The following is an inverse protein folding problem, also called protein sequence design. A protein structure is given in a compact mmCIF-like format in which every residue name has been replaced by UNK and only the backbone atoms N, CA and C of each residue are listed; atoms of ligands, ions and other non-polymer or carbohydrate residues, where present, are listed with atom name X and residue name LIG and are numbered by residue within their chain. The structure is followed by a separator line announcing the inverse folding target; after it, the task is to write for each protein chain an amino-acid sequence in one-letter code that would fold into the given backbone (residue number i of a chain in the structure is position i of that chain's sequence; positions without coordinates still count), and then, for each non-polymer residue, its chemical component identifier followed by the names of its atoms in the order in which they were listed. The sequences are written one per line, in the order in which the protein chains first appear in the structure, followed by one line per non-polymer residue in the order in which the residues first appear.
data_IF_956047383314
#
_entry.id   IF_956047383314
#
_cell.length_a   1.000
_cell.length_b   1.000
_cell.length_c   1.000
_cell.angle_alpha   90.00
_cell.angle_beta   90.00
_cell.angle_gamma   90.00
#
_symmetry.space_group_name_H-M   'P 1'
#
loop_
_entity.id
_entity.type
_entity.pdbx_description
1 polymer ?
#
# COMPACT_ATOMS: atom_id res chain seq x y z
N UNK A 1 -14.69 -16.44 18.16
CA UNK A 1 -15.60 -15.94 16.93
C UNK A 1 -16.34 -16.63 17.39
N UNK A 2 -17.43 -16.26 17.47
CA UNK A 2 -18.88 -17.13 17.75
C UNK A 2 -19.95 -17.43 16.49
N UNK A 3 -19.72 -18.70 15.35
CA UNK A 3 -20.44 -18.93 14.79
C UNK A 3 -21.61 -19.74 15.16
N UNK A 4 -21.75 -20.32 15.81
CA UNK A 4 -22.91 -21.68 16.53
C UNK A 4 -24.12 -21.34 16.71
N UNK A 5 -24.87 -19.52 16.08
CA UNK A 5 -26.06 -19.73 16.13
C UNK A 5 -26.62 -19.53 14.71
N UNK A 6 -26.79 -19.40 14.00
CA UNK A 6 -28.08 -19.84 12.47
C UNK A 6 -28.20 -18.47 12.16
N UNK A 7 -27.16 -18.55 10.97
CA UNK A 7 -27.74 -18.17 9.62
C UNK A 7 -26.49 -18.60 8.75
N UNK A 8 -26.08 -18.90 7.33
CA UNK A 8 -25.11 -18.66 6.57
C UNK A 8 -24.60 -17.54 6.61
N UNK A 9 -23.33 -16.97 6.73
CA UNK A 9 -22.49 -16.16 6.71
C UNK A 9 -21.70 -15.71 6.06
N UNK A 10 -21.62 -14.79 5.03
CA UNK A 10 -20.71 -14.31 3.86
C UNK A 10 -19.71 -13.52 4.45
N UNK A 11 -18.26 -14.11 4.27
CA UNK A 11 -17.22 -13.12 4.53
C UNK A 11 -16.28 -12.73 3.59
N UNK A 12 -16.22 -10.90 3.54
CA UNK A 12 -14.85 -10.75 2.54
C UNK A 12 -13.75 -10.90 3.18
N UNK A 13 -12.84 -11.55 2.93
CA UNK A 13 -11.25 -11.23 3.48
C UNK A 13 -10.61 -10.64 2.57
N UNK A 14 -10.14 -9.09 3.04
CA UNK A 14 -9.22 -7.70 1.74
C UNK A 14 -8.06 -8.25 2.79
N UNK A 15 -6.82 -9.16 2.26
CA UNK A 15 -5.90 -9.04 2.64
C UNK A 15 -4.77 -8.06 1.64
N UNK A 16 -4.18 -7.17 2.63
CA UNK A 16 -3.20 -6.18 1.77
C UNK A 16 -2.16 -6.49 2.33
N UNK A 17 -0.97 -7.24 1.55
CA UNK A 17 0.69 -7.60 2.17
C UNK A 17 1.58 -6.82 1.70
N UNK A 18 2.39 -7.14 2.07
CA UNK A 18 3.39 -5.99 1.80
C UNK A 18 4.13 -6.43 0.49
N UNK A 19 4.10 -7.36 -0.35
CA UNK A 19 3.82 -7.60 -2.19
C UNK A 19 2.59 -7.84 -2.83
N UNK A 20 2.15 -8.66 -2.72
CA UNK A 20 0.78 -9.11 -2.84
C UNK A 20 -0.66 -8.46 -2.40
N UNK A 21 -1.93 -8.26 -3.18
CA UNK A 21 -3.36 -8.07 -2.41
C UNK A 21 -4.00 -9.90 -2.79
N UNK A 22 -4.62 -9.94 -1.64
CA UNK A 22 -5.45 -11.30 -1.82
C UNK A 22 -6.88 -11.18 -1.59
N UNK A 23 -8.01 -11.54 -1.90
CA UNK A 23 -9.42 -11.04 -1.82
C UNK A 23 -10.01 -12.95 -1.77
N UNK A 24 -10.61 -12.72 -0.59
CA UNK A 24 -11.44 -14.25 -0.41
C UNK A 24 -12.94 -14.05 0.29
N UNK A 25 -13.81 -14.84 -0.28
CA UNK A 25 -15.20 -14.58 -0.48
C UNK A 25 -15.43 -16.20 0.57
N UNK A 26 -15.46 -15.79 1.93
CA UNK A 26 -15.95 -17.24 2.80
C UNK A 26 -17.67 -17.38 2.86
N UNK A 27 -18.03 -18.43 3.27
CA UNK A 27 -19.36 -19.06 3.48
C UNK A 27 -19.51 -19.77 4.45
N UNK A 28 -19.96 -19.08 5.65
CA UNK A 28 -19.61 -19.86 7.22
C UNK A 28 -20.81 -20.26 7.11
N UNK A 29 -21.33 -21.99 7.71
CA UNK A 29 -22.38 -22.51 8.61
C UNK A 29 -22.34 -23.44 9.02
N UNK A 30 -23.35 -24.08 10.02
CA UNK A 30 -23.28 -25.32 10.35
C UNK A 30 -21.66 -25.34 11.38
N UNK A 31 -20.93 -24.75 11.50
CA UNK A 31 -19.72 -25.05 12.18
C UNK A 31 -18.20 -25.19 11.30
N UNK A 32 -19.17 -24.95 9.68
CA UNK A 32 -17.68 -25.05 8.83
C UNK A 32 -17.45 -23.69 8.70
N UNK A 33 -16.00 -23.65 7.67
CA UNK A 33 -16.04 -22.60 6.59
C UNK A 33 -15.72 -22.96 5.28
N UNK A 34 -16.47 -22.85 4.28
CA UNK A 34 -15.77 -22.81 2.43
C UNK A 34 -15.23 -21.58 2.42
N UNK A 35 -14.79 -22.09 1.09
CA UNK A 35 -13.98 -20.52 0.69
C UNK A 35 -14.55 -20.62 -1.41
N UNK A 36 -15.72 -19.92 -1.19
CA UNK A 36 -16.12 -19.68 -2.59
C UNK A 36 -15.54 -18.93 -3.58
N UNK A 37 -14.99 -18.10 -3.41
CA UNK A 37 -14.14 -17.36 -4.24
C UNK A 37 -12.98 -17.34 -3.91
N UNK A 38 -11.50 -17.30 -4.30
CA UNK A 38 -10.31 -16.46 -4.32
C UNK A 38 -9.73 -15.36 -5.19
N UNK A 39 -9.33 -14.73 -5.44
CA UNK A 39 -8.82 -14.05 -6.52
C UNK A 39 -7.55 -13.29 -5.83
N UNK A 40 -6.70 -12.46 -6.68
CA UNK A 40 -5.51 -11.61 -6.03
C UNK A 40 -4.89 -11.29 -7.01
N UNK A 41 -3.52 -11.09 -6.84
CA UNK A 41 -2.55 -10.07 -7.49
C UNK A 41 -0.98 -9.85 -6.82
N UNK A 42 -0.05 -11.07 -7.10
CA UNK A 42 0.78 -11.39 -6.80
C UNK A 42 1.68 -10.08 -6.75
N UNK A 43 1.97 -9.09 -7.59
CA UNK A 43 2.91 -8.08 -7.61
C UNK A 43 1.83 -6.44 -7.11
N UNK A 44 1.02 -6.97 -6.63
CA UNK A 44 0.70 -5.70 -6.08
C UNK A 44 0.59 -5.32 -4.24
N UNK A 45 1.20 -4.23 -3.88
CA UNK A 45 1.33 -4.34 -2.01
C UNK A 45 1.74 -3.15 -1.74
N UNK A 46 1.89 -3.46 -0.42
CA UNK A 46 2.41 -1.87 0.47
C UNK A 46 4.13 -1.70 0.12
N UNK A 47 4.88 -2.49 -1.05
CA UNK A 47 6.03 -2.50 -1.51
C UNK A 47 5.96 -1.37 -3.18
N UNK A 48 4.65 -1.41 -3.40
CA UNK A 48 4.07 -0.37 -5.14
C UNK A 48 3.75 1.26 -4.69
N UNK A 49 3.57 1.04 -2.78
CA UNK A 49 3.45 2.16 -3.09
C UNK A 49 4.21 2.55 -2.23
N UNK A 50 5.45 2.20 -1.42
CA UNK A 50 6.90 2.48 -1.41
C UNK A 50 7.23 3.18 -2.78
N UNK A 51 7.07 2.16 -3.92
CA UNK A 51 8.09 2.97 -4.96
C UNK A 51 7.47 4.37 -5.57
N UNK A 52 5.97 4.48 -5.11
CA UNK A 52 5.02 5.70 -5.79
C UNK A 52 6.52 6.97 -4.73
N UNK A 53 6.23 6.79 -3.51
CA UNK A 53 7.00 7.85 -2.81
C UNK A 53 8.50 7.89 -3.25
N UNK A 54 9.14 6.71 -3.27
CA UNK A 54 10.67 7.02 -3.81
C UNK A 54 10.53 7.79 -5.65
N UNK A 55 10.09 7.21 -6.11
CA UNK A 55 9.46 7.80 -7.57
C UNK A 55 9.39 9.46 -6.91
N UNK A 56 8.45 9.87 -6.34
CA UNK A 56 8.20 10.97 -6.05
C UNK A 56 9.65 11.87 -5.62
N UNK A 57 10.23 10.93 -4.76
CA UNK A 57 11.31 11.87 -3.84
C UNK A 57 12.86 12.06 -4.78
N UNK A 58 13.09 11.10 -5.98
CA UNK A 58 14.06 10.97 -6.73
C UNK A 58 13.50 12.21 -8.35
N UNK A 59 12.01 12.53 -7.82
CA UNK A 59 11.90 13.57 -9.20
C UNK A 59 11.68 15.00 -8.38
N UNK A 60 11.58 14.92 -7.52
CA UNK A 60 11.68 16.16 -6.55
C UNK A 60 13.28 16.43 -6.35
N UNK A 61 14.40 15.76 -5.94
CA UNK A 61 15.55 16.10 -5.88
C UNK A 61 15.83 16.10 -7.24
N UNK A 62 16.18 15.24 -8.20
CA UNK A 62 16.31 15.89 -9.56
C UNK A 62 15.88 17.30 -10.50
N UNK A 63 14.89 17.50 -9.80
CA UNK A 63 14.60 19.00 -10.15
C UNK A 63 15.27 20.06 -9.50
N UNK A 64 15.52 19.95 -7.87
CA UNK A 64 16.23 20.87 -7.49
C UNK A 64 18.11 20.60 -7.66
N UNK A 65 18.58 19.76 -7.82
CA UNK A 65 19.57 19.55 -7.62
C UNK A 65 20.05 18.99 -9.06
N UNK A 66 19.41 18.29 -9.75
CA UNK A 66 19.72 17.97 -11.06
C UNK A 66 20.76 16.18 -11.42
N UNK A 67 20.29 15.74 -9.92
CA UNK A 67 21.02 14.29 -9.65
C UNK A 67 19.99 13.75 -9.84
N UNK A 68 20.55 12.31 -10.11
CA UNK A 68 19.35 11.05 -10.28
C UNK A 68 20.05 10.60 -9.18
N UNK A 69 19.31 10.04 -8.22
CA UNK A 69 19.64 9.27 -7.12
C UNK A 69 19.47 7.97 -7.22
N UNK A 70 18.61 7.54 -8.12
CA UNK A 70 18.19 5.50 -8.72
C UNK A 70 20.06 5.22 -8.56
N UNK A 71 20.78 6.11 -9.07
CA UNK A 71 21.94 5.28 -9.70
C UNK A 71 22.98 4.97 -8.65
N UNK A 72 23.24 5.85 -7.48
CA UNK A 72 23.75 5.74 -5.74
C UNK A 72 22.71 4.05 -5.69
N UNK A 73 23.33 3.12 -5.52
CA UNK A 73 22.83 2.41 -4.92
C UNK A 73 22.64 2.66 -2.95
N UNK A 74 23.55 3.08 -2.54
CA UNK A 74 23.50 3.33 -0.81
C UNK A 74 22.37 4.47 -0.86
N UNK A 75 22.13 5.47 -1.83
CA UNK A 75 21.10 6.65 -1.51
C UNK A 75 19.93 5.64 -1.92
N UNK A 76 19.52 5.01 -2.71
CA UNK A 76 18.67 4.49 -3.09
C UNK A 76 17.90 3.02 -2.30
N UNK A 77 18.99 2.91 -1.48
CA UNK A 77 18.50 2.23 -0.25
C UNK A 77 18.19 2.99 1.17
N UNK A 78 18.67 3.81 1.34
CA UNK A 78 17.67 5.25 2.65
C UNK A 78 16.43 5.74 2.08
N UNK A 79 16.57 5.77 1.13
CA UNK A 79 15.30 6.25 0.45
C UNK A 79 14.11 5.13 0.25
N UNK A 80 14.82 3.76 0.16
CA UNK A 80 13.34 2.66 0.97
C UNK A 80 13.31 3.05 1.69
N UNK A 81 14.03 2.89 2.91
CA UNK A 81 13.94 2.91 4.32
C UNK A 81 13.00 3.73 4.72
N UNK A 82 13.54 4.88 4.12
CA UNK A 82 12.58 6.63 4.44
C UNK A 82 11.13 6.64 3.95
N UNK A 83 10.74 6.05 2.71
CA UNK A 83 9.91 5.95 1.97
C UNK A 83 8.60 5.19 3.01
N UNK A 84 9.06 4.00 3.28
CA UNK A 84 8.29 3.12 4.34
C UNK A 84 8.18 3.27 5.31
N UNK A 85 9.12 4.31 5.82
CA UNK A 85 8.47 4.98 7.16
C UNK A 85 7.67 5.72 7.19
N UNK A 86 7.96 7.13 6.03
CA UNK A 86 6.84 7.88 5.52
C UNK A 86 5.51 7.23 5.80
N UNK A 87 5.45 6.71 5.04
CA UNK A 87 3.77 5.67 4.68
C UNK A 87 3.19 5.11 6.25
N UNK A 88 4.07 4.15 6.45
CA UNK A 88 4.08 4.17 7.85
C UNK A 88 3.23 5.34 9.04
N UNK A 89 3.76 6.36 8.56
CA UNK A 89 3.44 7.96 9.56
C UNK A 89 2.70 8.21 9.28
N UNK A 90 2.42 8.18 7.62
CA UNK A 90 0.93 9.02 6.71
C UNK A 90 -0.38 8.00 7.38
N UNK A 91 0.01 6.83 8.00
CA UNK A 91 -1.11 6.33 8.22
C UNK A 91 -1.72 6.63 9.38
N UNK A 92 -1.09 7.79 10.60
CA UNK A 92 -1.29 8.22 11.44
C UNK A 92 -1.64 9.73 11.60
N UNK A 93 -0.69 10.15 11.00
CA UNK A 93 -0.99 11.69 10.95
C UNK A 93 -0.91 12.04 9.69
N UNK A 94 -1.63 13.23 9.62
CA UNK A 94 -1.74 14.22 8.08
C UNK A 94 -0.50 14.35 7.20
N UNK A 95 0.88 14.39 7.82
CA UNK A 95 2.06 15.08 7.34
C UNK A 95 3.44 14.33 7.79
N UNK A 96 4.20 14.13 7.10
CA UNK A 96 5.34 13.93 7.77
C UNK A 96 6.70 14.67 7.20
N UNK A 97 8.11 14.05 7.63
CA UNK A 97 9.18 15.29 7.38
C UNK A 97 9.82 13.94 6.84
N UNK A 98 10.63 14.22 5.74
CA UNK A 98 11.48 13.09 5.27
C UNK A 98 13.00 14.07 5.06
N UNK A 99 13.61 13.66 6.03
CA UNK A 99 15.10 14.35 5.77
C UNK A 99 16.21 12.96 5.90
N UNK A 100 17.15 13.22 5.17
CA UNK A 100 17.95 12.31 4.65
C UNK A 100 19.08 12.87 4.62
N UNK A 101 19.85 13.24 5.47
CA UNK A 101 21.30 14.25 5.11
C UNK A 101 22.22 13.42 4.35
N UNK A 102 23.25 14.27 3.92
CA UNK A 102 24.64 13.65 3.71
C UNK A 102 24.06 12.58 2.47
N UNK A 103 22.86 12.42 1.39
CA UNK A 103 21.97 11.65 0.75
C UNK A 103 23.15 11.39 -0.68
N UNK A 104 23.89 11.96 -0.81
CA UNK A 104 24.81 12.25 -2.27
C UNK A 104 26.41 13.14 -2.21
N UNK A 105 26.74 12.93 -2.55
CA UNK A 105 27.99 14.51 -2.77
C UNK A 105 27.32 14.61 -4.28
N UNK A 106 27.40 16.23 -4.77
CA UNK A 106 27.48 17.28 -5.85
C UNK A 106 28.41 16.67 -7.04
N UNK A 107 28.66 15.98 -8.27
CA UNK A 107 30.00 15.59 -8.66
C UNK A 107 30.60 16.93 -9.30
N UNK A 108 30.11 18.12 -9.28
CA UNK A 108 30.43 18.99 -9.77
C UNK A 108 31.31 19.99 -8.61
N UNK A 109 30.32 20.20 -7.67
CA UNK A 109 31.15 21.20 -6.59
C UNK A 109 31.83 19.78 -5.11
N UNK A 110 31.84 19.09 -4.93
CA UNK A 110 32.02 17.99 -4.65
C UNK A 110 31.60 18.27 -2.86
N UNK A 111 30.89 18.99 -3.23
CA UNK A 111 29.79 19.45 -1.75
C UNK A 111 28.82 18.23 -1.56
N UNK A 112 28.31 17.78 0.18
CA UNK A 112 27.59 16.90 0.28
C UNK A 112 25.99 17.53 -0.09
N UNK A 113 25.15 17.25 -0.39
CA UNK A 113 23.74 17.03 -0.74
C UNK A 113 23.03 16.54 0.65
N UNK A 114 21.67 16.95 0.94
CA UNK A 114 20.54 17.04 1.55
C UNK A 114 19.38 16.69 0.83
N UNK A 115 18.59 15.52 1.30
CA UNK A 115 17.41 15.59 0.92
C UNK A 115 16.50 15.80 1.88
N UNK A 116 15.46 16.73 2.35
CA UNK A 116 14.26 17.51 3.13
C UNK A 116 12.84 17.84 2.31
N UNK A 117 12.35 16.50 2.48
CA UNK A 117 11.30 17.35 1.99
C UNK A 117 9.33 16.56 2.83
N UNK A 118 8.52 17.71 2.50
CA UNK A 118 7.24 17.69 3.90
C UNK A 118 6.52 16.60 2.70
N UNK A 119 6.46 15.80 3.39
CA UNK A 119 5.07 14.48 2.48
C UNK A 119 3.22 14.77 2.90
N UNK A 120 2.15 15.23 2.37
CA UNK A 120 1.25 15.06 3.30
C UNK A 120 -0.04 13.68 2.57
N UNK A 121 -0.69 13.26 3.95
CA UNK A 121 -1.37 12.42 3.79
C UNK A 121 -1.68 12.54 2.40
N UNK A 122 -2.81 13.96 1.80
CA UNK A 122 -3.15 13.54 0.69
C UNK A 122 -2.60 13.82 -0.33
N UNK A 123 -1.16 13.96 -0.79
CA UNK A 123 -0.30 13.71 -1.62
C UNK A 123 0.12 12.40 -2.19
N UNK A 124 0.02 11.56 -0.44
CA UNK A 124 -0.10 10.21 -0.85
C UNK A 124 -0.81 9.52 -1.45
N UNK A 125 -2.40 9.90 -0.88
CA UNK A 125 -3.49 9.22 -1.63
C UNK A 125 -3.75 9.50 -2.79
N UNK A 126 -3.49 10.75 -3.43
CA UNK A 126 -3.25 10.83 -4.81
C UNK A 126 -1.90 9.97 -5.71
N UNK A 127 -0.73 9.65 -5.13
CA UNK A 127 0.33 8.93 -5.65
C UNK A 127 -0.47 7.66 -5.93
N UNK A 128 -0.95 6.91 -5.34
CA UNK A 128 -1.52 5.94 -4.70
C UNK A 128 -3.08 5.06 -5.52
N UNK A 129 -3.93 6.25 -5.38
CA UNK A 129 -5.12 6.14 -6.01
C UNK A 129 -5.09 5.10 -7.27
N UNK A 130 -4.35 4.91 -7.93
CA UNK A 130 -4.16 3.56 -9.25
C UNK A 130 -4.40 2.78 -8.72
N UNK A 131 -3.45 2.39 -7.80
CA UNK A 131 -2.89 1.09 -6.85
C UNK A 131 -4.28 0.41 -6.40
N UNK A 132 -4.77 1.16 -5.11
CA UNK A 132 -6.25 1.05 -4.56
C UNK A 132 -7.30 1.01 -5.54
N UNK A 133 -7.61 1.83 -6.91
CA UNK A 133 -8.83 1.48 -7.65
C UNK A 133 -8.75 0.29 -8.33
N UNK A 134 -7.16 -0.49 -8.59
CA UNK A 134 -6.77 -1.56 -8.61
C UNK A 134 -7.22 -2.71 -7.80
N UNK A 135 -7.31 -2.32 -6.36
CA UNK A 135 -7.87 -3.72 -5.58
C UNK A 135 -9.08 -3.98 -5.75
N UNK A 136 -9.98 -2.77 -5.47
CA UNK A 136 -10.96 -2.38 -5.69
C UNK A 136 -11.85 -3.46 -7.01
N UNK A 137 -11.17 -3.29 -7.94
CA UNK A 137 -11.44 -3.89 -9.45
C UNK A 137 -11.23 -5.64 -8.88
N UNK A 138 -10.16 -5.92 -8.29
CA UNK A 138 -10.07 -7.34 -7.70
C UNK A 138 -11.23 -7.83 -7.06
N UNK A 139 -11.79 -6.95 -6.10
CA UNK A 139 -12.92 -7.00 -4.92
C UNK A 139 -14.24 -7.08 -5.90
N UNK A 140 -14.52 -6.54 -6.79
CA UNK A 140 -15.69 -6.46 -7.63
C UNK A 140 -15.96 -7.63 -8.62
N UNK A 141 -14.60 -8.23 -9.05
CA UNK A 141 -14.35 -9.32 -9.52
C UNK A 141 -14.66 -10.62 -8.91
N UNK A 142 -14.04 -10.57 -7.81
CA UNK A 142 -14.37 -11.77 -6.64
C UNK A 142 -16.12 -12.29 -6.16
N UNK A 143 -16.62 -11.00 -6.15
CA UNK A 143 -18.14 -10.72 -5.70
C UNK A 143 -19.08 -10.98 -7.42
N UNK A 144 -18.36 -10.52 -8.51
CA UNK A 144 -18.61 -11.52 -9.81
C UNK A 144 -19.17 -12.80 -9.98
N UNK A 145 -17.80 -13.12 -9.72
CA UNK A 145 -17.51 -15.20 -9.69
C UNK A 145 -18.34 -15.85 -8.55
N UNK A 146 -18.11 -15.03 -7.51
CA UNK A 146 -18.96 -15.85 -6.50
C UNK A 146 -21.05 -15.63 -6.43
N UNK A 147 -20.97 -14.74 -7.67
CA UNK A 147 -22.57 -14.09 -7.77
C UNK A 147 -23.72 -13.31 -6.48
N UNK A 148 -22.25 -12.70 -6.30
CA UNK A 148 -22.70 -11.80 -4.91
C UNK A 148 -22.60 -10.35 -5.30
N UNK A 149 -23.31 -9.27 -4.80
CA UNK A 149 -23.63 -8.18 -5.09
C UNK A 149 -22.70 -7.67 -3.23
N UNK A 150 -22.60 -6.71 -2.86
CA UNK A 150 -21.96 -6.03 -1.73
C UNK A 150 -22.74 -6.06 -0.96
N UNK A 151 -24.06 -6.57 -0.74
CA UNK A 151 -25.05 -6.17 0.21
C UNK A 151 -25.15 -7.52 0.55
N UNK A 152 -24.45 -8.36 0.14
CA UNK A 152 -24.83 -9.67 0.21
C UNK A 152 -23.84 -10.64 1.42
N UNK A 153 -22.91 -9.46 2.06
CA UNK A 153 -21.37 -9.60 2.09
C UNK A 153 -22.18 -8.90 3.92
N UNK A 154 -22.00 -10.11 4.65
CA UNK A 154 -22.38 -9.44 5.90
C UNK A 154 -20.73 -8.69 7.13
N UNK A 155 -19.74 -9.37 6.86
CA UNK A 155 -18.74 -9.04 7.20
C UNK A 155 -16.94 -8.70 6.40
N UNK A 156 -16.63 -7.76 6.63
CA UNK A 156 -15.24 -7.45 5.73
C UNK A 156 -14.51 -7.32 6.67
N UNK A 157 -13.18 -8.61 6.38
CA UNK A 157 -12.13 -8.59 7.57
C UNK A 157 -10.51 -7.87 6.37
N UNK A 158 -9.85 -6.94 7.22
CA UNK A 158 -9.16 -6.93 6.86
C UNK A 158 -8.05 -7.62 7.24
N UNK A 159 -6.94 -7.69 6.29
CA UNK A 159 -5.50 -8.18 6.55
C UNK A 159 -4.23 -7.79 6.46
N UNK A 160 -3.53 -7.71 6.80
CA UNK A 160 -1.94 -7.04 6.03
C UNK A 160 -1.73 -5.95 6.43
N UNK A 161 -0.63 -5.64 6.42
CA UNK A 161 0.01 -4.39 6.80
C UNK A 161 -0.69 -3.31 6.34
N UNK A 162 -0.74 -3.38 4.93
CA UNK A 162 -0.83 -2.05 4.04
C UNK A 162 -2.57 -1.69 4.37
N UNK A 163 -3.05 -2.45 4.63
CA UNK A 163 -4.32 -2.15 5.17
C UNK A 163 -5.22 -1.25 6.15
N UNK A 164 -3.82 -0.76 7.07
CA UNK A 164 -3.78 0.35 7.99
C UNK A 164 -3.67 1.93 7.30
N UNK A 165 -3.38 1.78 6.21
CA UNK A 165 -3.32 3.46 5.04
C UNK A 165 -4.38 3.23 5.26
N UNK A 166 -4.99 4.84 5.50
CA UNK A 166 -6.50 5.07 5.89
C UNK A 166 -6.65 5.76 4.33
N UNK A 167 -7.88 5.87 3.96
CA UNK A 167 -8.23 6.73 2.21
C UNK A 167 -9.13 7.41 2.67
#
# INVERSE_FOLDING_TARGET
YGLDKKSDVKILVYDFGGGTFDVSILEGGEGVIEVKVSDGDTHLGGSDIDARIIDWLVEEFKKEHGIDLTQDKTAFQRLKEAAEQAKKELSFKMETEINLPFITIDPNTNQPLHLEKKLTRARLEEMIKDLIDRTMDIVKRALEEAKLTPQDIDDVVLVGGSTRIPL
#
